data_IF_168846589940
#
_entry.id   IF_168846589940
#
_cell.length_a   1.000
_cell.length_b   1.000
_cell.length_c   1.000
_cell.angle_alpha   90.00
_cell.angle_beta   90.00
_cell.angle_gamma   90.00
#
_symmetry.space_group_name_H-M   'P 1'
#
loop_
_entity.id
_entity.type
_entity.pdbx_description
1 polymer ?
#
# COMPACT_ATOMS: atom_id res chain seq x y z
N UNK A 1 -51.03 -46.60 -38.09
CA UNK A 1 -50.09 -44.73 -37.88
C UNK A 1 -49.52 -44.35 -36.54
N UNK A 2 -48.07 -44.06 -36.75
CA UNK A 2 -46.68 -44.14 -35.83
C UNK A 2 -47.08 -43.34 -34.71
N UNK A 3 -46.99 -44.39 -33.24
CA UNK A 3 -46.74 -43.52 -32.00
C UNK A 3 -45.64 -42.26 -32.06
N UNK A 4 -45.81 -41.36 -32.15
CA UNK A 4 -44.51 -40.03 -31.41
C UNK A 4 -44.12 -40.31 -29.99
N UNK A 5 -43.74 -40.05 -29.54
CA UNK A 5 -43.20 -40.23 -27.87
C UNK A 5 -42.20 -39.06 -28.05
N UNK A 6 -42.29 -38.18 -27.82
CA UNK A 6 -42.12 -36.89 -27.18
C UNK A 6 -41.38 -37.00 -26.01
N UNK A 7 -40.03 -37.36 -25.90
CA UNK A 7 -39.15 -37.18 -24.18
C UNK A 7 -38.70 -35.83 -24.19
N UNK A 8 -39.52 -34.38 -23.57
CA UNK A 8 -38.83 -33.51 -23.61
C UNK A 8 -36.93 -33.29 -22.01
N UNK A 9 -36.28 -33.60 -22.62
CA UNK A 9 -35.05 -33.62 -21.79
C UNK A 9 -35.02 -32.20 -21.36
N UNK A 10 -35.31 -32.22 -19.82
CA UNK A 10 -34.22 -30.98 -19.24
C UNK A 10 -33.08 -30.68 -18.71
N UNK A 11 -32.77 -29.61 -19.72
CA UNK A 11 -31.77 -29.25 -19.81
C UNK A 11 -31.11 -28.72 -17.97
N UNK A 12 -30.48 -29.38 -17.19
CA UNK A 12 -30.39 -28.28 -15.60
C UNK A 12 -29.05 -27.33 -16.19
N UNK A 13 -29.02 -26.40 -16.49
CA UNK A 13 -27.68 -25.21 -16.66
C UNK A 13 -27.61 -25.01 -15.07
N UNK A 14 -26.10 -25.77 -14.63
CA UNK A 14 -25.22 -25.78 -13.95
C UNK A 14 -24.53 -24.52 -13.70
N UNK A 15 -25.30 -22.99 -13.46
CA UNK A 15 -24.48 -22.48 -13.03
C UNK A 15 -23.14 -22.70 -11.65
N UNK A 16 -22.11 -22.42 -11.97
CA UNK A 16 -20.99 -22.55 -11.29
C UNK A 16 -20.95 -21.18 -11.12
N UNK A 17 -21.43 -20.96 -9.58
CA UNK A 17 -21.10 -19.71 -8.88
C UNK A 17 -19.50 -19.99 -8.46
N UNK A 18 -18.74 -18.93 -8.73
CA UNK A 18 -17.06 -19.12 -8.25
C UNK A 18 -17.48 -18.69 -6.63
N UNK A 19 -17.27 -19.64 -5.68
CA UNK A 19 -17.30 -19.52 -4.66
C UNK A 19 -15.58 -18.92 -4.43
N UNK A 20 -15.69 -17.87 -4.07
CA UNK A 20 -14.72 -17.05 -3.53
C UNK A 20 -14.26 -17.85 -2.37
N UNK A 21 -12.98 -18.31 -2.32
CA UNK A 21 -13.18 -18.88 -0.62
C UNK A 21 -13.08 -18.30 0.14
N UNK A 22 -13.51 -17.81 1.48
CA UNK A 22 -13.94 -17.21 2.31
C UNK A 22 -12.41 -17.75 3.47
N UNK A 23 -11.38 -16.86 3.67
CA UNK A 23 -10.57 -17.22 4.20
C UNK A 23 -10.72 -17.73 6.01
N UNK A 24 -10.69 -19.07 6.41
CA UNK A 24 -10.60 -19.06 8.05
C UNK A 24 -9.68 -17.98 8.98
N UNK A 25 -10.03 -17.97 10.45
CA UNK A 25 -9.52 -17.60 11.12
C UNK A 25 -8.27 -17.30 10.92
N UNK A 26 -7.63 -18.33 10.79
CA UNK A 26 -5.93 -18.77 11.10
C UNK A 26 -5.21 -18.31 9.83
N UNK A 27 -5.82 -18.08 8.33
CA UNK A 27 -5.69 -17.62 6.92
C UNK A 27 -5.98 -15.91 7.32
N UNK A 28 -6.73 -15.56 8.20
CA UNK A 28 -7.14 -13.81 8.36
C UNK A 28 -5.85 -13.38 8.93
N UNK A 29 -5.63 -14.04 10.26
CA UNK A 29 -4.45 -13.78 11.09
C UNK A 29 -3.18 -13.63 10.68
N UNK A 30 -2.81 -14.63 9.78
CA UNK A 30 -1.18 -14.82 8.92
C UNK A 30 -1.73 -13.70 7.90
N UNK A 31 -2.47 -13.53 7.08
CA UNK A 31 -2.95 -12.33 6.22
C UNK A 31 -2.32 -11.26 6.85
N UNK A 32 -3.11 -10.71 8.07
CA UNK A 32 -2.78 -9.58 8.63
C UNK A 32 -1.25 -9.16 8.97
N UNK A 33 -0.50 -10.63 9.44
CA UNK A 33 0.77 -10.58 10.15
C UNK A 33 1.47 -10.05 9.03
N UNK A 34 1.53 -10.62 7.91
CA UNK A 34 2.46 -10.74 6.68
C UNK A 34 1.90 -9.51 5.78
N UNK A 35 0.86 -8.77 6.00
CA UNK A 35 0.88 -7.17 5.59
C UNK A 35 1.48 -5.98 6.53
N UNK A 36 1.41 -6.41 7.68
CA UNK A 36 2.18 -5.57 8.29
C UNK A 36 3.74 -5.68 8.16
N UNK A 37 4.10 -6.70 8.24
CA UNK A 37 5.32 -7.41 8.01
C UNK A 37 6.02 -6.33 6.49
N UNK A 38 5.04 -7.14 5.71
CA UNK A 38 5.03 -6.13 4.35
C UNK A 38 5.17 -4.93 4.44
N UNK A 39 4.38 -4.10 5.02
CA UNK A 39 4.08 -2.63 5.10
C UNK A 39 5.53 -1.78 5.58
N UNK A 40 6.20 -2.63 6.73
CA UNK A 40 7.48 -2.27 7.17
C UNK A 40 8.71 -2.91 6.39
N UNK A 41 8.33 -2.81 4.98
CA UNK A 41 9.73 -3.40 3.80
C UNK A 41 10.21 -4.56 4.23
N UNK A 42 9.64 -5.45 5.39
CA UNK A 42 10.35 -6.69 5.73
C UNK A 42 9.68 -7.54 4.92
N UNK A 43 10.22 -7.69 3.62
CA UNK A 43 9.37 -8.29 2.59
C UNK A 43 9.58 -10.12 2.54
N UNK A 44 11.17 -10.35 3.18
CA UNK A 44 11.59 -12.10 3.43
C UNK A 44 10.72 -12.44 4.78
N UNK A 45 10.56 -11.81 5.61
CA UNK A 45 9.45 -11.67 6.69
C UNK A 45 8.20 -11.97 6.40
N UNK A 46 7.51 -11.03 6.03
CA UNK A 46 5.92 -11.49 5.19
C UNK A 46 5.94 -12.81 4.72
N UNK A 47 7.07 -13.00 3.84
CA UNK A 47 6.26 -14.11 2.46
C UNK A 47 5.95 -15.43 3.68
N UNK A 48 6.18 -16.24 4.54
CA UNK A 48 5.85 -17.33 5.25
C UNK A 48 4.04 -16.74 5.69
N UNK A 49 3.74 -15.98 5.63
CA UNK A 49 2.60 -15.42 6.13
C UNK A 49 1.78 -15.28 5.19
N UNK A 50 2.26 -14.33 4.29
CA UNK A 50 1.48 -14.28 3.20
C UNK A 50 1.16 -15.36 2.31
N UNK A 51 2.31 -16.31 2.24
CA UNK A 51 1.64 -17.69 1.21
C UNK A 51 0.58 -18.03 1.78
N UNK A 52 0.54 -18.27 3.23
CA UNK A 52 -0.55 -18.78 4.01
C UNK A 52 -2.40 -18.36 3.47
N UNK A 53 -2.09 -17.11 3.08
CA UNK A 53 -3.28 -16.58 2.86
C UNK A 53 -3.39 -16.44 0.98
N UNK A 54 -2.48 -16.68 0.46
CA UNK A 54 -2.11 -16.51 -0.71
C UNK A 54 -2.35 -18.25 -1.65
N UNK A 55 -2.08 -19.25 -0.66
CA UNK A 55 -2.44 -20.44 -1.13
C UNK A 55 -3.77 -20.94 -0.81
N UNK A 56 -4.76 -20.32 0.12
CA UNK A 56 -6.02 -20.31 0.10
C UNK A 56 -6.87 -18.92 -0.85
N UNK A 57 -6.03 -18.63 -2.31
CA UNK A 57 -6.58 -17.92 -2.81
C UNK A 57 -6.68 -16.20 -2.83
N UNK A 58 -6.11 -16.19 -1.80
CA UNK A 58 -6.51 -14.56 -1.57
C UNK A 58 -5.68 -13.53 -2.94
N UNK A 59 -6.24 -13.32 -3.22
CA UNK A 59 -5.72 -12.02 -4.48
C UNK A 59 -5.01 -11.36 -4.31
N UNK A 60 -4.70 -10.52 -2.93
CA UNK A 60 -3.67 -9.53 -2.79
C UNK A 60 -2.56 -10.34 -2.32
N UNK A 61 -2.73 -11.03 -1.35
CA UNK A 61 -1.28 -12.07 -0.80
C UNK A 61 -1.00 -12.66 -1.92
N UNK A 62 -1.63 -13.22 -2.92
CA UNK A 62 -0.72 -13.48 -4.45
C UNK A 62 -0.16 -12.45 -5.06
N UNK A 63 -1.01 -11.66 -5.40
CA UNK A 63 0.03 -10.30 -5.74
C UNK A 63 1.43 -9.92 -4.66
N UNK A 64 1.00 -9.94 -3.64
CA UNK A 64 2.10 -9.21 -2.79
C UNK A 64 3.54 -10.62 -2.39
N UNK A 65 3.14 -11.85 -2.21
CA UNK A 65 4.02 -13.06 -2.55
C UNK A 65 4.80 -12.79 -3.93
N UNK A 66 4.35 -12.56 -4.75
CA UNK A 66 4.87 -12.07 -5.99
C UNK A 66 5.43 -11.51 -6.24
N UNK A 67 5.22 -9.99 -5.87
CA UNK A 67 6.50 -9.24 -5.46
C UNK A 67 7.74 -9.15 -4.54
N UNK A 68 7.31 -10.24 -3.38
CA UNK A 68 8.48 -10.59 -2.74
C UNK A 68 9.48 -11.42 -3.15
N UNK A 69 9.33 -12.46 -3.82
CA UNK A 69 10.09 -13.13 -4.85
C UNK A 69 10.58 -13.33 -6.27
N UNK A 70 9.78 -12.01 -7.02
CA UNK A 70 10.08 -10.61 -7.66
C UNK A 70 11.51 -10.02 -7.03
N UNK A 71 11.75 -9.34 -6.10
CA UNK A 71 12.32 -9.04 -5.49
C UNK A 71 13.59 -9.46 -5.27
N UNK A 72 13.78 -11.08 -5.03
CA UNK A 72 14.73 -11.66 -4.59
C UNK A 72 15.79 -12.25 -6.00
N UNK A 73 15.50 -11.47 -7.08
CA UNK A 73 15.87 -12.21 -8.60
C UNK A 73 15.70 -11.20 -9.64
N UNK A 74 16.62 -11.14 -10.42
CA UNK A 74 16.70 -10.37 -11.21
C UNK A 74 15.97 -9.78 -12.41
N UNK A 75 15.89 -11.06 -12.55
CA UNK A 75 14.21 -11.45 -13.58
C UNK A 75 13.38 -12.14 -13.00
N UNK A 76 12.07 -11.58 -13.97
CA UNK A 76 11.05 -12.32 -13.61
C UNK A 76 10.94 -14.28 -13.38
N UNK A 77 10.90 -15.02 -12.42
CA UNK A 77 10.90 -16.26 -12.45
C UNK A 77 9.99 -16.76 -12.40
N UNK A 78 9.66 -17.83 -12.63
CA UNK A 78 8.89 -19.33 -12.79
C UNK A 78 7.91 -19.28 -11.37
N UNK A 79 8.49 -19.01 -10.32
CA UNK A 79 7.92 -18.83 -9.20
C UNK A 79 6.87 -17.95 -8.73
N UNK A 80 7.45 -16.38 -9.04
CA UNK A 80 7.10 -15.36 -8.95
C UNK A 80 5.86 -14.79 -10.22
N UNK A 81 6.22 -15.30 -11.42
CA UNK A 81 5.36 -15.49 -11.95
C UNK A 81 3.82 -16.24 -11.68
N UNK A 82 3.84 -17.74 -11.12
CA UNK A 82 2.58 -18.55 -10.94
C UNK A 82 2.01 -17.43 -10.35
N UNK A 83 2.67 -16.94 -8.92
CA UNK A 83 1.68 -16.14 -8.21
C UNK A 83 1.07 -14.25 -8.49
N UNK A 84 1.46 -14.10 -9.59
CA UNK A 84 0.91 -13.11 -10.19
C UNK A 84 0.09 -13.38 -11.03
N UNK A 85 -0.11 -14.65 -11.87
CA UNK A 85 -0.88 -15.31 -12.97
C UNK A 85 -2.28 -15.86 -11.87
N UNK A 86 -2.28 -16.08 -10.80
CA UNK A 86 -3.34 -16.23 -9.79
C UNK A 86 -3.79 -15.35 -9.43
N UNK A 87 -3.51 -14.18 -9.20
CA UNK A 87 -4.21 -12.89 -8.76
C UNK A 87 -4.45 -12.37 -10.01
N UNK A 88 -3.88 -12.55 -11.39
CA UNK A 88 -4.39 -11.87 -12.56
C UNK A 88 -5.44 -12.56 -12.94
N UNK A 89 -5.80 -13.89 -12.97
CA UNK A 89 -6.89 -14.86 -12.92
C UNK A 89 -8.25 -13.92 -12.04
N UNK A 90 -8.15 -13.01 -11.34
CA UNK A 90 -8.79 -12.65 -10.20
C UNK A 90 -8.82 -11.57 -10.63
N UNK A 91 -8.15 -10.70 -11.78
CA UNK A 91 -8.63 -9.34 -12.37
C UNK A 91 -7.95 -8.20 -11.58
N UNK A 92 -6.64 -8.87 -10.96
CA UNK A 92 -5.43 -8.24 -10.20
C UNK A 92 -4.77 -7.73 -11.20
N UNK A 93 -5.12 -6.41 -11.67
CA UNK A 93 -4.43 -4.61 -12.31
C UNK A 93 -3.02 -4.98 -12.51
N UNK A 94 -2.56 -4.98 -10.98
CA UNK A 94 -1.18 -4.66 -10.88
C UNK A 94 -0.18 -5.92 -11.56
N UNK A 95 -1.21 -6.97 -10.91
CA UNK A 95 -0.37 -8.15 -11.50
C UNK A 95 -0.09 -8.79 -12.47
N UNK A 96 -1.43 -8.28 -13.42
CA UNK A 96 -1.42 -8.19 -15.14
C UNK A 96 -0.25 -7.35 -15.39
N UNK A 97 -0.40 -6.72 -14.61
CA UNK A 97 1.00 -4.92 -15.29
C UNK A 97 1.93 -5.89 -15.45
N UNK A 98 2.63 -6.72 -14.12
CA UNK A 98 3.59 -7.28 -14.07
C UNK A 98 3.43 -8.44 -14.74
N UNK A 99 2.89 -8.91 -15.58
CA UNK A 99 3.03 -9.61 -16.67
C UNK A 99 3.70 -9.47 -17.72
N UNK A 100 2.70 -8.20 -17.90
CA UNK A 100 3.13 -7.10 -18.99
C UNK A 100 4.10 -7.66 -20.19
N UNK A 101 5.30 -7.60 -19.31
CA UNK A 101 6.46 -7.46 -20.12
C UNK A 101 6.93 -8.86 -20.42
N UNK A 102 6.56 -9.93 -19.75
CA UNK A 102 6.78 -11.28 -20.47
C UNK A 102 5.79 -11.54 -21.97
N UNK A 103 5.98 -10.47 -22.76
CA UNK A 103 5.78 -10.52 -24.04
C UNK A 103 6.60 -11.27 -24.80
N UNK A 104 5.99 -12.72 -25.64
CA UNK A 104 6.00 -13.59 -25.90
C UNK A 104 7.55 -14.32 -26.13
N UNK A 105 8.67 -13.25 -26.72
CA UNK A 105 10.34 -13.94 -26.16
C UNK A 105 11.47 -14.97 -25.11
N UNK A 106 10.12 -14.72 -23.92
CA UNK A 106 11.33 -16.23 -23.33
C UNK A 106 9.75 -17.37 -22.73
N UNK A 107 8.16 -17.03 -22.88
CA UNK A 107 7.52 -18.00 -22.84
C UNK A 107 7.47 -19.00 -24.38
N UNK A 108 7.94 -18.49 -25.22
CA UNK A 108 7.79 -19.09 -26.47
C UNK A 108 8.71 -20.07 -26.60
N UNK A 109 10.05 -19.69 -26.11
CA UNK A 109 11.06 -20.76 -25.69
C UNK A 109 11.35 -21.69 -24.69
N UNK A 110 10.54 -21.51 -23.97
CA UNK A 110 9.98 -22.48 -22.46
C UNK A 110 9.02 -23.16 -22.67
N UNK A 111 7.98 -23.09 -23.71
CA UNK A 111 6.67 -23.50 -23.91
C UNK A 111 5.90 -23.37 -22.71
N UNK A 112 6.13 -22.84 -22.03
CA UNK A 112 4.78 -22.47 -20.57
C UNK A 112 4.05 -21.46 -20.91
N UNK A 113 3.52 -20.78 -22.36
CA UNK A 113 2.33 -20.33 -22.42
C UNK A 113 1.27 -20.68 -22.00
N UNK A 114 0.48 -20.32 -21.06
CA UNK A 114 -1.07 -20.90 -20.60
C UNK A 114 -2.15 -19.59 -21.21
N UNK A 115 -3.51 -20.22 -21.56
CA UNK A 115 -3.56 -20.99 -22.98
C UNK A 115 -3.90 -20.09 -23.80
N UNK A 116 -4.14 -20.64 -25.06
CA UNK A 116 -4.30 -20.11 -26.80
C UNK A 116 -5.42 -20.07 -26.31
N UNK A 117 -6.23 -19.20 -25.99
CA UNK A 117 -7.86 -18.87 -26.44
C UNK A 117 -7.64 -17.64 -27.18
N UNK A 118 -8.18 -17.86 -28.55
CA UNK A 118 -7.96 -16.63 -29.61
C UNK A 118 -8.60 -15.37 -29.13
N UNK A 119 -8.95 -15.02 -27.99
CA UNK A 119 -9.83 -14.29 -27.11
C UNK A 119 -8.71 -13.22 -26.17
N UNK A 120 -7.34 -13.82 -25.75
CA UNK A 120 -6.93 -13.57 -24.77
C UNK A 120 -5.59 -12.70 -25.02
N UNK A 121 -5.96 -11.41 -25.65
CA UNK A 121 -4.60 -10.50 -26.57
C UNK A 121 -3.69 -10.56 -25.56
N UNK A 122 -3.55 -11.05 -24.61
CA UNK A 122 -2.14 -10.98 -23.17
C UNK A 122 -2.49 -10.20 -22.18
N UNK A 123 -1.87 -10.02 -21.27
CA UNK A 123 -2.20 -9.49 -19.78
C UNK A 123 -2.33 -8.16 -19.93
N UNK A 124 -1.26 -7.52 -20.18
CA UNK A 124 -1.34 -5.94 -21.35
C UNK A 124 -2.49 -5.52 -21.31
N UNK A 125 -3.65 -6.39 -22.48
CA UNK A 125 -4.78 -5.89 -22.91
C UNK A 125 -5.94 -6.10 -22.07
N UNK A 126 -5.23 -7.19 -20.95
CA UNK A 126 -6.40 -7.36 -19.78
C UNK A 126 -6.53 -6.32 -18.54
N UNK A 127 -5.46 -6.45 -18.59
CA UNK A 127 -5.11 -4.99 -17.50
C UNK A 127 -5.81 -3.64 -17.97
N UNK A 128 -6.07 -3.39 -18.81
CA UNK A 128 -6.51 -1.86 -19.62
C UNK A 128 -7.81 -2.02 -19.76
N UNK A 129 -8.46 -3.49 -20.32
CA UNK A 129 -9.57 -3.48 -20.11
C UNK A 129 -10.07 -3.62 -19.21
N UNK A 130 -9.83 -3.97 -17.79
CA UNK A 130 -10.25 -4.32 -16.43
C UNK A 130 -9.99 -2.90 -16.19
N UNK A 131 -9.26 -2.37 -16.15
CA UNK A 131 -8.65 -0.80 -15.89
C UNK A 131 -9.89 0.32 -16.18
N UNK A 132 -10.44 0.35 -17.80
CA UNK A 132 -10.83 0.98 -18.13
C UNK A 132 -12.62 0.95 -17.76
N UNK A 133 -12.88 -0.43 -17.61
CA UNK A 133 -14.30 -0.84 -17.02
C UNK A 133 -14.57 -0.19 -15.65
N UNK A 134 -13.62 -0.07 -14.67
CA UNK A 134 -13.30 0.23 -13.25
C UNK A 134 -13.40 1.83 -13.33
N UNK A 135 -12.64 2.46 -14.53
CA UNK A 135 -12.19 4.09 -14.68
C UNK A 135 -13.84 4.78 -14.70
N UNK A 136 -14.30 3.77 -15.79
CA UNK A 136 -15.89 4.44 -16.15
C UNK A 136 -16.82 4.16 -14.97
N UNK A 137 -16.54 3.76 -13.75
CA UNK A 137 -17.48 3.70 -12.74
C UNK A 137 -16.95 4.61 -11.59
N UNK A 138 -16.11 5.41 -11.71
CA UNK A 138 -15.25 6.62 -11.00
C UNK A 138 -13.81 5.55 -10.19
N UNK A 139 -13.32 4.58 -10.44
CA UNK A 139 -12.86 4.20 -9.75
C UNK A 139 -11.34 5.10 -10.14
N UNK A 140 -10.91 5.56 -8.92
CA UNK A 140 -10.03 6.67 -8.93
C UNK A 140 -8.18 6.12 -9.39
N UNK A 141 -8.14 4.31 -8.39
CA UNK A 141 -6.76 3.62 -8.33
C UNK A 141 -6.96 2.64 -9.94
N UNK A 142 -8.13 2.39 -10.60
CA UNK A 142 -7.89 2.64 -12.09
C UNK A 142 -7.33 3.51 -13.05
N UNK A 143 -7.87 4.85 -12.45
CA UNK A 143 -7.59 5.65 -13.39
C UNK A 143 -5.91 5.80 -13.33
N UNK A 144 -5.54 5.82 -12.26
CA UNK A 144 -4.29 5.75 -11.92
C UNK A 144 -3.28 4.76 -12.35
N UNK A 145 -3.50 3.58 -12.92
CA UNK A 145 -3.47 2.30 -13.32
C UNK A 145 -3.30 2.59 -15.02
N UNK A 146 -4.44 2.98 -15.44
CA UNK A 146 -4.24 3.39 -16.77
C UNK A 146 -2.90 4.47 -16.93
N UNK A 147 -2.72 5.43 -15.86
CA UNK A 147 -1.64 6.52 -16.25
C UNK A 147 -0.53 5.37 -16.55
N UNK A 148 0.02 4.55 -15.37
CA UNK A 148 0.79 3.83 -15.22
C UNK A 148 1.42 2.87 -16.68
N UNK A 149 0.00 2.59 -17.34
CA UNK A 149 0.14 1.66 -18.70
C UNK A 149 0.58 2.66 -20.16
N UNK A 150 -0.21 3.66 -19.95
CA UNK A 150 -0.16 5.12 -20.99
C UNK A 150 0.85 5.96 -21.17
N UNK A 151 1.01 6.36 -19.96
CA UNK A 151 1.80 7.73 -19.61
C UNK A 151 0.92 8.85 -20.13
N UNK A 152 -0.17 8.94 -20.32
CA UNK A 152 -1.27 9.71 -20.15
C UNK A 152 -2.02 10.41 -19.41
N UNK A 153 -1.52 11.82 -18.90
CA UNK A 153 -1.10 12.38 -17.98
C UNK A 153 -2.73 12.63 -17.41
N UNK A 154 -3.82 12.97 -18.49
CA UNK A 154 -5.48 13.03 -18.17
C UNK A 154 -6.26 11.53 -17.20
N UNK A 155 -5.09 10.59 -17.61
CA UNK A 155 -5.40 9.91 -16.21
C UNK A 155 -5.17 10.10 -14.97
N UNK A 156 -3.89 10.39 -14.60
CA UNK A 156 -3.74 10.71 -13.38
C UNK A 156 -4.25 12.40 -12.86
N UNK A 157 -5.21 12.98 -13.81
CA UNK A 157 -5.46 13.94 -13.52
C UNK A 157 -6.99 13.55 -12.62
N UNK A 158 -7.43 12.69 -13.89
CA UNK A 158 -9.07 12.06 -13.65
C UNK A 158 -8.99 11.33 -11.94
N UNK A 159 -7.16 10.44 -11.96
CA UNK A 159 -7.63 9.68 -10.32
C UNK A 159 -7.58 11.13 -9.38
N UNK A 160 -6.86 11.74 -9.33
CA UNK A 160 -6.51 13.21 -8.58
C UNK A 160 -7.91 13.60 -8.16
N UNK A 161 -8.75 14.04 -9.13
CA UNK A 161 -10.22 14.52 -9.50
C UNK A 161 -10.64 13.33 -8.50
N UNK A 162 -10.74 12.48 -8.67
CA UNK A 162 -11.54 11.06 -8.63
C UNK A 162 -11.38 10.65 -6.53
N UNK A 163 -10.29 11.46 -6.30
CA UNK A 163 -9.88 11.40 -5.10
C UNK A 163 -8.96 10.59 -4.95
N UNK A 164 -7.94 9.74 -5.18
CA UNK A 164 -7.43 8.68 -5.29
C UNK A 164 -6.20 9.56 -4.75
N UNK A 165 -5.82 8.94 -3.18
CA UNK A 165 -4.64 9.63 -3.20
C UNK A 165 -3.05 10.01 -3.44
N UNK A 166 -2.46 8.37 -3.89
CA UNK A 166 -1.62 8.04 -4.55
C UNK A 166 -2.06 9.04 -6.08
N UNK A 167 -2.89 9.11 -6.68
CA UNK A 167 -2.95 9.89 -8.11
C UNK A 167 -2.33 11.81 -7.59
N UNK A 168 -3.67 12.09 -6.58
CA UNK A 168 -3.41 13.00 -6.23
C UNK A 168 -1.80 14.09 -5.94
N UNK A 169 -1.24 12.91 -5.03
CA UNK A 169 0.33 12.94 -4.55
C UNK A 169 1.59 13.31 -5.63
N UNK A 170 1.34 12.10 -6.86
CA UNK A 170 1.82 12.10 -7.92
C UNK A 170 1.64 13.17 -9.16
N UNK A 171 0.21 13.69 -8.60
CA UNK A 171 0.16 14.76 -9.72
C UNK A 171 0.88 16.50 -8.99
N UNK A 172 0.49 16.46 -7.67
CA UNK A 172 1.47 17.31 -7.19
C UNK A 172 2.92 17.16 -7.50
N UNK A 173 3.35 16.01 -7.16
CA UNK A 173 5.15 15.96 -8.16
C UNK A 173 5.32 16.38 -9.54
N UNK A 174 4.62 16.15 -10.45
CA UNK A 174 4.61 16.45 -11.94
C UNK A 174 4.61 17.48 -11.92
N UNK A 175 3.71 18.18 -11.17
CA UNK A 175 3.40 20.14 -11.16
C UNK A 175 4.52 20.60 -10.42
N UNK A 176 4.98 20.10 -9.60
CA UNK A 176 6.69 20.54 -9.00
C UNK A 176 7.65 20.45 -10.35
N UNK A 177 7.80 19.58 -10.50
CA UNK A 177 8.98 19.24 -11.54
C UNK A 177 8.37 19.96 -13.11
N UNK A 178 7.65 20.55 -13.33
CA UNK A 178 7.16 21.63 -14.26
C UNK A 178 6.25 20.78 -15.88
N UNK A 179 5.46 19.61 -15.28
CA UNK A 179 4.98 19.13 -16.38
C UNK A 179 3.86 20.08 -17.20
N UNK A 180 2.98 20.48 -16.65
CA UNK A 180 2.63 21.53 -17.06
C UNK A 180 2.96 23.00 -17.11
N UNK A 181 1.82 23.62 -18.08
CA UNK A 181 2.17 25.13 -18.18
C UNK A 181 1.63 26.17 -17.29
N UNK A 182 2.50 26.49 -16.69
CA UNK A 182 2.16 28.12 -15.83
C UNK A 182 2.85 29.03 -16.01
N UNK A 183 1.88 30.29 -16.43
CA UNK A 183 2.39 30.99 -17.10
C UNK A 183 2.68 32.56 -16.00
N UNK A 184 1.97 31.99 -14.62
CA UNK A 184 2.61 33.01 -13.39
C UNK A 184 3.73 32.35 -12.25
N UNK A 185 3.77 33.03 -12.26
CA UNK A 185 5.09 32.79 -11.56
C UNK A 185 4.48 32.16 -10.17
N UNK A 186 4.96 30.74 -9.46
CA UNK A 186 4.47 30.72 -7.61
C UNK A 186 3.19 30.04 -8.31
N UNK A 187 2.29 30.23 -9.46
CA UNK A 187 1.14 29.26 -9.47
C UNK A 187 1.31 27.55 -9.50
N UNK A 188 2.39 27.55 -9.59
CA UNK A 188 2.97 26.35 -9.49
C UNK A 188 3.27 25.68 -8.49
N UNK A 189 3.71 26.09 -7.59
CA UNK A 189 4.03 25.51 -6.27
C UNK A 189 2.63 26.04 -5.58
N UNK A 190 1.55 26.59 -5.91
CA UNK A 190 0.72 26.40 -4.90
C UNK A 190 -0.30 25.67 -5.32
N UNK A 191 0.01 25.39 -6.96
CA UNK A 191 -1.11 24.34 -7.22
C UNK A 191 -0.71 23.06 -7.12
N UNK A 192 0.19 22.32 -6.98
CA UNK A 192 0.87 21.79 -6.35
C UNK A 192 0.98 21.28 -4.90
N UNK A 193 0.90 22.46 -4.37
CA UNK A 193 0.52 22.63 -2.60
C UNK A 193 -0.79 21.80 -2.45
N UNK A 194 -1.71 22.26 -3.03
CA UNK A 194 -2.91 21.95 -2.90
C UNK A 194 -3.04 20.44 -3.46
N UNK A 195 -3.04 20.20 -4.43
CA UNK A 195 -2.95 18.44 -4.27
C UNK A 195 -2.33 17.82 -3.16
N UNK A 196 -1.31 17.86 -2.69
CA UNK A 196 -0.56 17.59 -1.82
C UNK A 196 -0.99 17.42 -0.56
N UNK A 197 -1.55 18.77 0.04
CA UNK A 197 -2.83 18.42 0.67
C UNK A 197 -3.69 17.86 0.22
N UNK A 198 -4.54 17.73 -0.70
CA UNK A 198 -5.63 17.10 -0.98
C UNK A 198 -4.90 15.78 -0.63
N UNK A 199 -3.75 15.04 -1.21
CA UNK A 199 -3.43 13.57 -1.06
C UNK A 199 -3.34 13.49 0.57
N UNK A 200 -3.19 14.22 1.25
CA UNK A 200 -2.74 14.42 3.07
C UNK A 200 -4.02 14.03 3.54
N UNK A 201 -4.83 14.67 3.23
CA UNK A 201 -6.36 14.77 3.65
C UNK A 201 -7.28 13.26 3.32
N UNK A 202 -6.92 12.73 1.81
CA UNK A 202 -7.24 11.15 1.62
C UNK A 202 -6.08 9.75 2.73
N UNK A 203 -5.79 10.33 3.87
CA UNK A 203 -5.25 9.43 4.79
C UNK A 203 -3.90 9.07 3.48
N UNK A 204 -3.52 9.64 2.72
CA UNK A 204 -2.54 8.92 2.20
C UNK A 204 -0.66 9.27 2.57
N UNK A 205 -0.40 8.13 3.61
CA UNK A 205 0.77 8.19 4.26
C UNK A 205 2.08 9.13 3.61
N UNK A 206 2.57 8.60 2.43
CA UNK A 206 3.53 9.16 1.79
C UNK A 206 3.35 10.83 1.56
N UNK A 207 2.01 10.99 1.27
CA UNK A 207 1.86 12.80 1.05
C UNK A 207 1.99 13.51 2.25
N UNK A 208 1.46 12.81 3.27
CA UNK A 208 1.43 13.17 5.34
C UNK A 208 2.96 13.46 5.14
N UNK A 209 4.00 12.85 4.80
CA UNK A 209 5.37 12.83 5.12
C UNK A 209 5.97 14.00 4.29
N UNK A 210 6.17 13.84 2.91
CA UNK A 210 6.23 14.56 2.32
C UNK A 210 6.08 16.71 2.37
N UNK A 211 4.28 16.80 2.97
CA UNK A 211 3.82 17.71 3.20
C UNK A 211 4.41 18.14 4.86
N UNK A 212 5.10 17.38 5.55
CA UNK A 212 5.67 17.27 6.65
C UNK A 212 7.02 18.08 6.61
N UNK A 213 7.61 17.63 5.49
CA UNK A 213 8.75 17.78 5.20
C UNK A 213 8.77 19.62 4.46
N UNK A 214 8.35 19.68 3.61
CA UNK A 214 7.83 20.80 3.01
C UNK A 214 7.40 21.95 4.46
N UNK A 215 6.20 21.58 5.51
CA UNK A 215 5.78 22.47 6.20
C UNK A 215 7.72 22.85 7.29
N UNK A 216 8.38 21.79 7.18
CA UNK A 216 9.75 22.15 7.86
C UNK A 216 10.50 23.10 7.50
N UNK A 217 10.57 22.86 6.13
CA UNK A 217 11.69 23.83 5.61
C UNK A 217 11.21 25.13 5.18
N UNK A 218 9.85 25.55 5.48
CA UNK A 218 9.21 26.42 5.19
C UNK A 218 9.13 27.25 6.93
N UNK A 219 9.78 26.77 7.74
CA UNK A 219 9.64 26.96 8.87
C UNK A 219 8.50 26.85 9.85
N UNK A 220 7.49 26.17 8.93
CA UNK A 220 6.21 26.09 10.14
C UNK A 220 5.94 24.72 10.83
N UNK A 221 6.64 25.07 11.83
CA UNK A 221 6.83 24.48 13.44
C UNK A 221 5.20 23.96 13.50
N UNK A 222 4.39 24.47 13.45
CA UNK A 222 3.10 24.33 14.25
C UNK A 222 2.70 23.59 13.52
N UNK A 223 2.52 23.30 11.72
CA UNK A 223 1.80 22.67 10.67
C UNK A 223 2.61 21.42 10.54
N UNK A 224 4.18 21.32 10.28
CA UNK A 224 4.69 20.11 10.84
C UNK A 224 4.29 19.20 12.02
N UNK A 225 4.13 20.02 12.81
CA UNK A 225 3.89 19.20 14.59
C UNK A 225 2.26 18.47 13.88
N UNK A 226 1.32 19.43 13.78
CA UNK A 226 -0.15 18.73 13.11
C UNK A 226 0.30 18.05 12.29
N UNK A 227 0.82 17.71 11.14
CA UNK A 227 0.53 16.82 10.45
C UNK A 227 1.37 15.68 10.49
N UNK A 228 2.56 15.49 11.60
CA UNK A 228 3.17 14.62 12.56
C UNK A 228 2.35 13.78 13.13
N UNK A 229 1.59 14.40 14.09
CA UNK A 229 0.70 13.33 14.48
C UNK A 229 -0.53 12.51 13.51
N UNK A 230 -1.00 13.61 12.74
CA UNK A 230 -1.77 12.92 11.88
C UNK A 230 -1.02 11.94 11.12
N UNK A 231 0.13 11.81 10.51
CA UNK A 231 0.79 10.99 10.41
C UNK A 231 1.06 9.66 10.65
N UNK A 232 1.11 10.21 11.80
CA UNK A 232 1.63 8.66 13.13
C UNK A 232 0.10 7.80 12.89
N UNK A 233 -1.27 8.43 13.63
CA UNK A 233 -2.22 8.24 13.51
C UNK A 233 -2.59 7.66 12.14
N UNK A 234 -2.37 7.95 11.05
CA UNK A 234 -2.01 7.00 9.85
C UNK A 234 -1.19 6.19 9.59
N UNK A 235 -0.43 5.70 10.51
CA UNK A 235 0.64 4.69 10.29
C UNK A 235 2.15 5.16 10.21
N UNK A 236 2.07 6.24 9.42
CA UNK A 236 3.62 6.69 8.92
C UNK A 236 4.76 6.19 10.42
N UNK A 237 5.62 5.51 9.84
CA UNK A 237 6.69 4.96 11.42
C UNK A 237 7.77 5.76 11.03
N UNK A 238 7.76 6.63 10.06
CA UNK A 238 8.85 8.24 10.14
C UNK A 238 8.19 9.18 11.16
N UNK A 239 6.74 9.44 10.65
CA UNK A 239 6.29 10.04 11.86
C UNK A 239 5.97 9.99 12.94
N UNK A 240 5.90 7.94 13.38
CA UNK A 240 5.81 7.63 14.65
C UNK A 240 6.98 8.27 15.61
N UNK A 241 8.31 7.83 14.96
CA UNK A 241 9.56 8.29 15.34
C UNK A 241 9.77 9.28 15.98
N UNK A 242 9.25 10.52 14.77
CA UNK A 242 9.42 11.68 15.30
C UNK A 242 8.48 12.53 16.31
N UNK A 243 7.30 11.73 15.91
CA UNK A 243 6.05 11.80 17.03
C UNK A 243 6.54 11.57 18.85
N UNK A 244 7.17 10.47 18.73
CA UNK A 244 7.76 10.25 19.62
C UNK A 244 9.07 11.09 20.83
N UNK A 245 9.96 11.53 19.85
CA UNK A 245 10.65 12.01 19.89
C UNK A 245 10.21 13.05 20.57
N UNK A 246 9.57 13.72 19.73
CA UNK A 246 9.17 15.67 20.51
C UNK A 246 8.09 15.57 21.43
N UNK A 247 7.98 14.59 21.66
CA UNK A 247 6.76 14.22 23.23
C UNK A 247 7.72 14.20 24.07
N UNK A 248 9.13 13.62 23.64
CA UNK A 248 9.81 13.58 25.04
C UNK A 248 11.09 14.66 25.12
N UNK A 249 10.68 15.80 24.22
CA UNK A 249 11.62 17.08 24.07
C UNK A 249 11.53 17.62 25.42
N UNK A 250 12.32 18.33 26.17
CA UNK A 250 12.50 19.25 26.94
C UNK A 250 12.87 20.43 26.51
N UNK A 251 13.17 20.54 25.20
CA UNK A 251 13.05 21.78 24.43
C UNK A 251 11.83 22.88 24.22
N UNK A 252 11.92 24.24 24.33
CA UNK A 252 10.25 24.79 23.74
C UNK A 252 10.37 24.44 22.65
N UNK A 253 11.76 23.99 21.53
CA UNK A 253 11.81 24.31 20.14
C UNK A 253 10.26 24.05 19.75
N UNK A 254 9.24 22.54 19.78
CA UNK A 254 8.48 22.23 19.20
C UNK A 254 6.79 22.94 19.80
N UNK A 255 7.41 23.71 21.36
CA UNK A 255 6.19 23.93 22.03
C UNK A 255 5.22 22.65 22.24
N UNK A 256 5.49 21.34 22.65
CA UNK A 256 4.69 20.34 22.79
C UNK A 256 4.74 20.01 24.44
N UNK A 257 3.70 19.65 24.69
CA UNK A 257 3.64 19.31 26.65
C UNK A 257 4.78 18.43 26.60
N UNK A 258 5.54 18.17 27.62
CA UNK A 258 6.10 17.10 27.85
C UNK A 258 5.59 15.82 28.13
N UNK A 259 5.32 14.62 27.46
CA UNK A 259 4.47 13.49 27.88
C UNK A 259 5.27 12.03 27.79
N UNK A 260 6.19 11.39 29.12
CA UNK A 260 6.70 10.67 28.58
C UNK A 260 6.30 9.55 28.52
N UNK A 261 5.02 9.75 29.20
CA UNK A 261 3.73 7.94 29.02
C UNK A 261 3.26 7.98 27.50
N UNK A 262 2.98 9.00 26.55
CA UNK A 262 3.19 8.46 25.40
C UNK A 262 4.21 8.29 24.80
N UNK A 263 5.66 9.23 24.83
CA UNK A 263 6.63 9.03 24.29
C UNK A 263 7.48 7.47 24.16
N UNK A 264 7.21 7.13 25.65
CA UNK A 264 7.51 5.68 26.08
C UNK A 264 6.83 4.57 24.82
N UNK A 265 5.11 5.01 25.60
CA UNK A 265 4.31 3.97 24.75
C UNK A 265 4.83 3.95 23.11
N UNK A 266 4.61 4.94 22.73
CA UNK A 266 4.87 5.20 20.89
C UNK A 266 6.18 4.72 20.82
N UNK A 267 7.14 4.71 21.65
CA UNK A 267 8.57 4.06 21.54
C UNK A 267 8.50 2.59 21.31
N UNK A 268 8.17 2.70 22.28
CA UNK A 268 7.90 0.22 23.08
C UNK A 268 7.13 -0.28 21.35
N UNK A 269 6.09 0.48 20.73
CA UNK A 269 5.35 0.39 19.34
C UNK A 269 6.37 -0.45 18.31
N UNK A 270 7.26 0.86 17.88
CA UNK A 270 8.46 1.27 17.22
C UNK A 270 9.45 0.00 17.01
N UNK A 271 10.00 -0.59 19.22
CA UNK A 271 11.08 -1.30 19.39
C UNK A 271 9.84 -2.81 18.90
N UNK A 272 8.58 -2.79 19.08
CA UNK A 272 7.70 -4.46 18.75
C UNK A 272 7.88 -4.56 17.36
N UNK A 273 8.15 -3.33 16.48
CA UNK A 273 7.87 -3.79 15.53
C UNK A 273 8.96 -4.23 14.35
N UNK A 274 10.29 -4.77 15.44
CA UNK A 274 11.13 -5.19 15.24
C UNK A 274 12.59 -4.75 13.69
N UNK A 275 12.18 -3.72 13.47
CA UNK A 275 13.25 -3.09 12.72
C UNK A 275 14.38 -3.46 12.37
N UNK A 276 15.09 -4.01 11.14
CA UNK A 276 15.91 -5.02 11.41
C UNK A 276 17.21 -3.95 11.93
N UNK A 277 17.51 -3.10 11.37
CA UNK A 277 18.41 -2.05 11.43
C UNK A 277 18.65 -1.33 12.65
N UNK A 278 17.60 -1.26 13.20
CA UNK A 278 17.88 -0.19 14.31
C UNK A 278 16.63 -0.87 15.77
N UNK A 279 16.11 -1.60 15.74
CA UNK A 279 15.88 -2.32 16.98
C UNK A 279 17.13 -1.78 18.34
N UNK A 280 18.13 -1.98 18.18
CA UNK A 280 19.04 -1.82 19.02
C UNK A 280 19.17 -0.12 19.64
N UNK A 281 18.86 0.39 18.23
CA UNK A 281 19.11 1.95 18.68
C UNK A 281 17.48 2.15 19.74
N UNK A 282 16.40 1.54 18.96
CA UNK A 282 14.85 1.97 19.85
C UNK A 282 14.92 1.42 21.40
N UNK A 283 15.66 0.09 21.76
CA UNK A 283 15.69 -0.42 22.53
C UNK A 283 16.53 0.67 23.94
N UNK A 284 17.57 0.92 23.42
CA UNK A 284 18.71 2.33 23.78
C UNK A 284 17.40 3.11 24.56
N UNK A 285 16.79 3.83 23.30
CA UNK A 285 15.86 4.99 23.56
C UNK A 285 14.70 4.46 24.81
N UNK A 286 14.15 3.37 24.55
CA UNK A 286 13.18 3.19 25.20
C UNK A 286 13.86 2.92 27.10
N UNK A 287 14.91 2.64 27.39
CA UNK A 287 15.55 2.05 28.12
C UNK A 287 15.85 3.73 28.90
N UNK A 288 16.37 4.89 28.02
CA UNK A 288 16.89 5.89 28.21
C UNK A 288 15.40 6.10 28.93
N UNK A 289 13.98 6.29 27.91
CA UNK A 289 12.89 7.32 28.88
C UNK A 289 12.59 6.43 29.76
N UNK A 290 12.71 4.76 30.14
CA UNK A 290 12.62 4.28 31.54
C UNK A 290 12.81 4.88 32.69
N UNK A 291 14.10 5.28 32.75
CA UNK A 291 14.70 5.80 33.89
C UNK A 291 14.15 7.01 34.44
N UNK A 292 13.82 7.96 33.35
CA UNK A 292 12.84 9.12 33.47
C UNK A 292 11.47 8.96 34.37
N UNK A 293 10.80 7.85 34.49
CA UNK A 293 9.46 7.49 34.64
C UNK A 293 9.42 6.66 35.75
N UNK A 294 8.24 6.93 36.85
CA UNK A 294 7.30 6.04 37.85
C UNK A 294 6.87 4.78 36.94
N UNK A 295 7.16 3.67 38.14
CA UNK A 295 6.14 2.67 37.62
C UNK A 295 4.80 2.35 37.34
N UNK A 296 4.59 3.37 37.58
CA UNK A 296 2.76 3.92 37.02
C UNK A 296 2.63 4.37 35.76
N UNK A 297 3.56 4.83 35.74
CA UNK A 297 3.29 6.15 34.30
C UNK A 297 3.98 4.84 33.47
N UNK A 298 5.17 3.79 33.75
CA UNK A 298 5.28 3.05 32.58
C UNK A 298 4.05 1.72 32.29
N UNK A 299 3.40 1.48 33.75
CA UNK A 299 2.17 0.79 33.30
C UNK A 299 1.33 1.63 32.63
N UNK A 300 1.31 3.05 32.71
CA UNK A 300 0.30 4.00 31.46
C UNK A 300 0.70 3.89 30.56
N UNK A 301 2.12 3.46 30.04
CA UNK A 301 2.38 4.00 28.57
C UNK A 301 2.38 2.37 27.89
N UNK A 302 2.91 1.64 28.29
CA UNK A 302 1.97 -0.07 27.77
C UNK A 302 0.84 0.22 27.69
N UNK A 303 -0.17 0.75 28.34
CA UNK A 303 -1.78 0.16 28.21
C UNK A 303 -2.26 1.52 26.76
N UNK A 304 -1.40 2.62 26.88
CA UNK A 304 -1.55 3.71 25.86
C UNK A 304 -1.06 3.24 24.22
N UNK A 305 0.15 2.29 24.50
CA UNK A 305 0.69 1.74 23.22
C UNK A 305 -0.22 0.44 22.92
N UNK A 306 -0.78 -0.20 23.33
CA UNK A 306 -1.80 -1.12 23.34
C UNK A 306 -3.28 -0.45 22.85
N UNK A 307 -3.34 0.41 23.58
CA UNK A 307 -4.79 1.17 22.90
C UNK A 307 -4.88 2.00 21.75
N UNK A 308 -3.13 2.22 21.43
CA UNK A 308 -3.03 3.01 20.32
C UNK A 308 -3.11 1.84 19.00
N UNK A 309 -2.38 0.96 19.32
CA UNK A 309 -2.64 -0.62 18.34
C UNK A 309 -3.99 -0.82 17.88
N UNK A 310 -4.76 -0.58 18.91
CA UNK A 310 -5.96 -0.66 18.09
C UNK A 310 -6.92 -0.01 17.80
N UNK A 311 -6.69 1.63 17.92
CA UNK A 311 -6.93 2.64 17.84
C UNK A 311 -6.58 3.16 16.17
N UNK A 312 -5.43 3.36 15.93
CA UNK A 312 -5.01 3.79 14.44
C UNK A 312 -4.34 2.52 13.81
N UNK A 313 -3.80 3.61 12.55
CA UNK A 313 -3.49 2.78 11.49
C UNK A 313 -2.33 1.75 12.30
N UNK A 314 -2.32 0.35 11.39
CA UNK A 314 -0.67 -0.02 11.87
C UNK A 314 0.72 0.39 11.03
N UNK A 315 1.48 0.00 11.74
CA UNK A 315 2.91 1.16 11.67
C UNK A 315 3.16 0.51 9.84
N UNK A 316 3.75 1.48 9.09
CA UNK A 316 3.65 1.44 7.66
C UNK A 316 5.01 2.50 7.20
N UNK A 317 6.06 2.03 6.44
CA UNK A 317 7.03 2.72 5.15
C UNK A 317 6.04 2.84 4.36
N UNK A 318 5.17 2.75 4.12
CA UNK A 318 4.70 2.85 2.46
C UNK A 318 4.83 2.11 1.08
N UNK A 319 5.83 1.32 1.36
CA UNK A 319 5.92 0.43 0.27
C UNK A 319 5.04 0.93 -1.00
N UNK A 320 6.40 0.95 -2.09
CA UNK A 320 5.56 1.23 -3.17
C UNK A 320 4.68 0.47 -4.13
N UNK A 321 3.48 0.15 -4.26
CA UNK A 321 2.33 -0.98 -4.62
C UNK A 321 2.94 -1.40 -6.12
N UNK A 322 3.25 -0.33 -6.77
CA UNK A 322 3.32 -0.89 -8.21
C UNK A 322 4.87 0.39 -8.78
N UNK A 323 6.12 -0.21 -8.81
CA UNK A 323 7.12 0.52 -9.71
C UNK A 323 8.30 -0.29 -9.86
N UNK A 324 9.59 0.55 -10.32
CA UNK A 324 10.84 -0.40 -10.88
C UNK A 324 11.47 -1.30 -9.35
#
# INVERSE_FOLDING_TARGET
MKHISIVIGMVMSVSAFEVLAVLNADQVSAKSEGLYLYNLNRHTDAAPFLKVAAEAGDRESQYLLGEVLRQQTTFLDDLSQTWFELAAHQNDVYAMMRLFKVDDALCKPLNKCYPESNEFQGWGVAAKRVAESRAAKGDGEAMYQLFLMSGEYDWLIKSAEAGFGQGQYWLSVEYRQGWDVFVVPGRRIKTADKWLLAAANSEYGPAMDELRSILAERGDVRGNVYWTERAAKAGSLNAMINYAAWVADTSDYFRFPLDFVKAYGLTLIIVQAELPSSVSYYERELKKLRKKMTPDQVEAAVYFAEYWKKTYAPLSEFPVKYGL
#
